data_IF_260795763921
#
_entry.id   IF_260795763921
#
_cell.length_a   1.000
_cell.length_b   1.000
_cell.length_c   1.000
_cell.angle_alpha   90.00
_cell.angle_beta   90.00
_cell.angle_gamma   90.00
#
_symmetry.space_group_name_H-M   'P 1'
#
loop_
_entity.id
_entity.type
_entity.pdbx_description
1 polymer ?
#
# COMPACT_ATOMS: atom_id res chain seq x y z
N UNK A 1 44.21 10.17 -31.71
CA UNK A 1 42.56 9.98 -31.39
C UNK A 1 42.14 8.68 -30.98
N UNK A 2 41.76 8.03 -29.87
CA UNK A 2 41.07 7.11 -30.44
C UNK A 2 39.55 7.55 -30.13
N UNK A 3 38.82 7.15 -31.60
CA UNK A 3 37.68 6.89 -31.70
C UNK A 3 37.15 5.45 -30.98
N UNK A 4 36.06 6.41 -29.86
CA UNK A 4 35.28 5.20 -29.20
C UNK A 4 33.88 5.24 -30.03
N UNK A 5 33.36 4.09 -30.52
CA UNK A 5 32.35 4.44 -31.19
C UNK A 5 31.07 4.03 -29.97
N UNK A 6 30.28 4.78 -30.18
CA UNK A 6 28.77 4.72 -29.55
C UNK A 6 27.61 4.12 -29.97
N UNK A 7 27.22 2.98 -29.09
CA UNK A 7 26.08 2.49 -29.82
C UNK A 7 25.18 2.73 -28.64
N UNK A 8 24.16 3.27 -29.22
CA UNK A 8 22.55 4.03 -28.83
C UNK A 8 21.62 3.28 -28.83
N UNK A 9 21.16 2.36 -28.11
CA UNK A 9 19.98 1.22 -27.78
C UNK A 9 18.41 2.14 -28.01
N UNK A 10 18.34 3.43 -27.97
CA UNK A 10 17.25 4.31 -28.11
C UNK A 10 16.81 4.55 -29.69
N UNK A 11 17.86 4.16 -30.56
CA UNK A 11 17.87 4.27 -31.92
C UNK A 11 16.75 3.13 -32.62
N UNK A 12 16.64 1.72 -31.66
CA UNK A 12 16.12 1.22 -32.14
C UNK A 12 13.95 2.26 -32.24
N UNK A 13 13.72 3.05 -31.63
CA UNK A 13 12.61 3.80 -31.73
C UNK A 13 12.49 4.38 -33.28
N UNK A 14 13.84 4.53 -33.80
CA UNK A 14 13.36 4.88 -35.30
C UNK A 14 13.61 3.80 -36.54
N UNK A 15 13.68 2.90 -36.07
CA UNK A 15 13.59 1.62 -36.99
C UNK A 15 12.67 1.41 -37.91
N UNK A 16 12.42 1.13 -38.76
CA UNK A 16 10.78 0.50 -39.35
C UNK A 16 10.36 -1.01 -38.91
N UNK A 17 11.21 -1.30 -38.67
CA UNK A 17 10.68 -2.66 -37.30
C UNK A 17 9.88 -2.03 -36.31
N UNK A 18 10.38 -1.09 -35.35
CA UNK A 18 10.18 -1.01 -34.32
C UNK A 18 8.60 -0.17 -34.98
N UNK A 19 8.64 0.95 -35.92
CA UNK A 19 7.19 1.51 -36.30
C UNK A 19 6.22 0.73 -36.93
N UNK A 20 6.43 -0.49 -37.36
CA UNK A 20 5.64 -1.04 -37.60
C UNK A 20 4.75 -2.08 -36.49
N UNK A 21 5.59 -1.70 -35.12
CA UNK A 21 5.09 -2.93 -33.84
C UNK A 21 4.56 -1.89 -32.84
N UNK A 22 4.69 -0.36 -32.99
CA UNK A 22 4.46 0.65 -32.31
C UNK A 22 2.89 0.75 -32.24
N UNK A 23 1.93 0.66 -33.15
CA UNK A 23 0.59 0.40 -32.83
C UNK A 23 0.07 -0.69 -32.14
N UNK A 24 0.48 -2.13 -32.47
CA UNK A 24 -0.01 -2.95 -31.90
C UNK A 24 0.82 -3.30 -30.62
N UNK A 25 1.80 -2.33 -30.06
CA UNK A 25 2.35 -2.30 -28.63
C UNK A 25 1.21 -1.49 -27.86
N UNK A 26 0.99 -0.42 -28.25
CA UNK A 26 0.12 0.43 -27.81
C UNK A 26 -0.93 -0.28 -26.99
N UNK A 27 -1.53 -1.36 -28.38
CA UNK A 27 -3.15 -1.84 -28.55
C UNK A 27 -2.68 -2.84 -27.25
N UNK A 28 -1.51 -3.44 -27.22
CA UNK A 28 -1.26 -4.17 -25.90
C UNK A 28 -1.16 -3.44 -24.49
N UNK A 29 -0.99 -2.81 -24.93
CA UNK A 29 -0.62 -1.88 -23.00
C UNK A 29 -1.90 -1.40 -23.23
N UNK A 30 -2.91 -1.06 -23.44
CA UNK A 30 -4.31 -0.13 -23.62
C UNK A 30 -5.22 -1.61 -23.16
N UNK A 31 -4.96 -2.62 -23.86
CA UNK A 31 -5.65 -3.68 -22.93
C UNK A 31 -5.65 -4.26 -22.10
N UNK A 32 -4.01 -4.35 -21.68
CA UNK A 32 -3.94 -4.80 -20.54
C UNK A 32 -3.30 -4.48 -19.02
N UNK A 33 -3.21 -3.29 -19.79
CA UNK A 33 -3.27 -1.72 -18.18
C UNK A 33 -3.98 -2.01 -17.17
N UNK A 34 -4.37 -1.88 -15.90
CA UNK A 34 -4.96 -1.83 -15.23
C UNK A 34 -5.17 -0.22 -14.70
N UNK A 35 -6.43 0.42 -14.54
CA UNK A 35 -6.77 1.66 -14.06
C UNK A 35 -7.36 1.72 -12.75
N UNK A 36 -7.14 2.68 -12.44
CA UNK A 36 -8.76 2.94 -10.90
C UNK A 36 -9.83 3.22 -11.87
N UNK A 37 -10.95 3.02 -11.01
CA UNK A 37 -11.72 2.70 -11.08
C UNK A 37 -12.17 4.36 -10.90
N UNK A 38 -13.00 6.05 -11.85
CA UNK A 38 -12.94 7.24 -11.60
C UNK A 38 -13.53 7.59 -10.47
N UNK A 39 -14.48 6.66 -9.81
CA UNK A 39 -15.43 7.15 -8.67
C UNK A 39 -14.17 6.76 -7.67
N UNK A 40 -13.45 6.32 -7.80
CA UNK A 40 -12.56 5.51 -6.55
C UNK A 40 -10.70 6.87 -6.95
N UNK A 41 -10.67 7.79 -7.73
CA UNK A 41 -10.14 8.38 -7.79
C UNK A 41 -10.17 9.60 -7.13
N UNK A 42 -9.51 10.26 -5.92
CA UNK A 42 -9.30 11.76 -5.37
C UNK A 42 -8.42 12.48 -5.86
N UNK A 43 -8.52 13.87 -5.35
CA UNK A 43 -8.37 14.94 -6.01
C UNK A 43 -6.63 14.97 -5.08
N UNK A 44 -5.97 14.75 -4.13
CA UNK A 44 -5.11 14.83 -3.22
C UNK A 44 -4.21 13.14 -3.46
N UNK A 45 -2.85 13.34 -3.22
CA UNK A 45 -2.34 11.55 -3.50
C UNK A 45 -3.01 11.01 -2.00
N UNK A 46 -2.87 9.46 -2.34
CA UNK A 46 -3.22 8.77 -1.18
C UNK A 46 -2.47 9.17 0.21
N UNK A 47 -0.73 9.44 -0.25
CA UNK A 47 0.31 9.40 0.92
C UNK A 47 0.69 10.36 0.61
N UNK A 48 0.58 12.00 1.16
CA UNK A 48 0.89 12.88 0.98
C UNK A 48 2.23 13.81 1.54
N UNK A 49 2.67 12.98 2.04
CA UNK A 49 3.78 12.59 3.07
C UNK A 49 4.81 11.84 2.29
N UNK A 50 4.98 11.05 0.67
CA UNK A 50 5.73 10.24 0.57
C UNK A 50 6.22 10.58 -1.16
N UNK A 51 7.51 10.53 -1.16
CA UNK A 51 7.56 10.42 -2.66
C UNK A 51 9.15 9.60 -2.70
N UNK A 52 8.97 9.37 -4.16
CA UNK A 52 10.73 8.45 -4.80
C UNK A 52 11.91 9.41 -4.19
N UNK A 53 12.91 8.16 -3.83
CA UNK A 53 14.19 9.10 -3.54
C UNK A 53 15.54 7.94 -4.38
N UNK A 54 16.34 8.35 -3.55
CA UNK A 54 17.52 7.34 -4.08
C UNK A 54 17.33 5.90 -2.74
N UNK A 55 17.73 5.21 -3.65
CA UNK A 55 17.40 3.82 -2.68
C UNK A 55 17.99 3.79 -1.74
N UNK A 56 19.52 4.22 -1.13
CA UNK A 56 20.13 4.70 -0.10
C UNK A 56 19.14 5.34 0.97
N UNK A 57 18.62 6.43 0.76
CA UNK A 57 18.05 7.07 1.70
C UNK A 57 16.13 6.14 1.97
N UNK A 58 15.64 5.26 1.33
CA UNK A 58 14.38 4.76 1.56
C UNK A 58 14.18 4.52 3.25
N UNK A 59 13.16 5.19 3.03
CA UNK A 59 12.46 5.09 4.50
C UNK A 59 12.82 6.04 5.35
N UNK A 60 14.08 6.83 5.14
CA UNK A 60 13.90 8.18 5.72
C UNK A 60 13.00 9.59 5.76
N UNK A 61 12.92 10.13 6.70
CA UNK A 61 12.08 11.16 6.69
C UNK A 61 12.81 12.60 6.42
N UNK A 62 12.89 13.10 5.00
CA UNK A 62 13.79 14.64 5.44
C UNK A 62 12.53 15.54 4.80
N UNK A 63 12.91 16.76 5.44
CA UNK A 63 11.70 17.97 5.65
C UNK A 63 9.82 17.77 5.39
N UNK A 64 9.54 16.69 6.54
CA UNK A 64 8.46 16.19 6.73
C UNK A 64 7.90 15.00 5.81
N UNK A 65 9.04 14.66 4.94
CA UNK A 65 8.75 13.66 3.22
C UNK A 65 9.46 12.27 3.76
N UNK A 66 8.64 11.51 3.40
CA UNK A 66 9.03 10.10 3.51
C UNK A 66 9.89 9.80 1.89
N UNK A 67 10.97 9.11 2.30
CA UNK A 67 11.86 8.45 1.20
C UNK A 67 11.38 7.29 0.52
N UNK A 68 10.91 6.79 -0.32
CA UNK A 68 10.08 5.88 -1.21
C UNK A 68 10.79 5.18 -2.17
N UNK A 69 10.93 3.93 -2.61
CA UNK A 69 11.42 2.85 -3.86
C UNK A 69 10.51 2.86 -4.77
N UNK A 70 9.02 3.06 -4.86
CA UNK A 70 7.50 2.94 -5.44
C UNK A 70 6.99 1.92 -4.32
N UNK A 71 7.11 1.38 -3.05
CA UNK A 71 6.41 0.67 -2.37
C UNK A 71 5.05 1.56 -1.82
N UNK A 72 4.89 2.59 -1.87
CA UNK A 72 3.58 3.57 -1.50
C UNK A 72 2.97 3.37 -2.86
N UNK A 73 3.36 4.18 -3.70
CA UNK A 73 2.54 4.11 -5.39
C UNK A 73 2.02 3.31 -5.49
N UNK A 74 2.68 1.36 -4.93
CA UNK A 74 2.50 0.29 -5.28
C UNK A 74 1.28 0.01 -4.80
N UNK A 75 1.24 0.33 -3.68
CA UNK A 75 -0.04 -0.01 -2.03
C UNK A 75 -0.95 0.75 -2.21
N UNK A 76 -0.86 2.24 -2.97
CA UNK A 76 -1.65 3.17 -3.44
C UNK A 76 -2.79 2.14 -4.35
N UNK A 77 -2.28 2.26 -5.68
CA UNK A 77 -2.93 1.75 -6.62
C UNK A 77 -3.76 0.49 -6.66
N UNK A 78 -3.16 -0.63 -6.19
CA UNK A 78 -3.22 -2.23 -6.36
C UNK A 78 -4.95 -1.74 -5.28
N UNK A 79 -4.52 -1.30 -3.76
CA UNK A 79 -5.65 -1.27 -3.30
C UNK A 79 -6.72 -0.31 -4.03
N UNK A 80 -6.95 1.03 -4.22
CA UNK A 80 -7.79 1.55 -5.42
C UNK A 80 -8.41 0.41 -6.56
N UNK A 81 -7.72 -0.37 -7.04
CA UNK A 81 -8.06 -1.15 -7.75
C UNK A 81 -9.10 -2.52 -7.15
N UNK A 82 -8.69 -3.13 -6.47
CA UNK A 82 -9.09 -4.08 -5.55
C UNK A 82 -8.29 -4.65 -4.31
N UNK A 83 -8.64 -4.59 -3.13
CA UNK A 83 -7.71 -4.99 -1.86
C UNK A 83 -7.55 -6.55 -1.83
N UNK A 84 -8.61 -7.13 -2.41
CA UNK A 84 -8.88 -8.67 -2.27
C UNK A 84 -8.20 -9.39 -3.80
N UNK A 85 -7.46 -8.53 -4.68
CA UNK A 85 -7.04 -9.66 -5.92
C UNK A 85 -5.48 -8.88 -5.40
N UNK A 86 -4.95 -10.45 -5.52
CA UNK A 86 -3.43 -10.17 -6.32
C UNK A 86 -3.13 -10.03 -7.30
N UNK A 87 -1.72 -9.29 -7.59
CA UNK A 87 -1.34 -8.57 -8.76
C UNK A 87 -0.05 -9.43 -9.00
N UNK A 88 0.18 -10.16 -10.04
CA UNK A 88 1.40 -10.61 -10.04
C UNK A 88 1.92 -10.49 -11.37
N UNK A 89 3.11 -9.92 -11.27
CA UNK A 89 4.07 -9.11 -12.43
C UNK A 89 3.29 -8.01 -13.39
N UNK A 90 2.98 -7.14 -12.51
CA UNK A 90 2.54 -5.89 -12.52
C UNK A 90 3.12 -4.95 -12.30
N UNK A 91 3.76 -4.03 -12.50
CA UNK A 91 4.64 -2.56 -12.35
C UNK A 91 3.55 -1.84 -12.02
N UNK A 92 3.63 -1.02 -11.20
CA UNK A 92 3.32 0.68 -10.75
C UNK A 92 3.79 1.53 -11.40
N UNK A 93 3.17 2.26 -12.93
CA UNK A 93 4.43 3.25 -13.32
C UNK A 93 3.57 4.84 -13.01
N UNK A 94 4.36 5.60 -12.87
CA UNK A 94 3.61 6.48 -13.06
C UNK A 94 3.96 7.88 -14.56
N UNK A 95 2.44 7.75 -14.99
CA UNK A 95 2.25 7.93 -15.87
C UNK A 95 2.78 9.39 -16.40
N UNK A 96 3.19 10.48 -15.74
CA UNK A 96 3.93 11.72 -16.01
C UNK A 96 5.77 11.91 -15.78
N UNK A 97 6.44 11.82 -16.40
CA UNK A 97 7.71 11.44 -16.17
C UNK A 97 8.35 12.38 -15.26
N UNK A 98 8.81 12.18 -14.41
CA UNK A 98 9.53 12.86 -13.11
C UNK A 98 9.03 13.16 -11.89
N UNK A 99 7.25 13.04 -12.23
CA UNK A 99 6.57 13.29 -11.47
C UNK A 99 6.46 12.92 -10.15
N UNK A 100 7.51 11.10 -10.10
CA UNK A 100 7.66 10.24 -9.04
C UNK A 100 8.20 11.01 -8.10
N UNK A 101 9.05 12.21 -8.01
CA UNK A 101 10.21 12.52 -7.36
C UNK A 101 9.35 13.63 -6.75
N UNK A 102 7.92 13.70 -6.48
CA UNK A 102 6.97 14.92 -6.18
C UNK A 102 6.21 14.53 -5.28
N UNK A 103 5.72 14.77 -4.27
CA UNK A 103 4.79 13.74 -2.75
C UNK A 103 3.77 14.55 -3.36
N UNK A 104 3.38 15.83 -4.12
CA UNK A 104 1.80 15.84 -4.78
C UNK A 104 2.03 14.60 -5.69
N UNK A 105 2.16 13.92 -6.40
CA UNK A 105 2.28 13.29 -7.59
C UNK A 105 2.43 12.32 -7.66
N UNK A 106 3.25 11.78 -6.66
CA UNK A 106 3.98 10.48 -6.78
C UNK A 106 2.95 8.78 -5.81
N UNK A 107 1.84 9.65 -5.07
CA UNK A 107 0.82 8.87 -4.87
C UNK A 107 -0.49 9.19 -5.21
N UNK A 108 -0.74 10.18 -6.68
CA UNK A 108 -2.13 10.73 -6.90
C UNK A 108 -2.72 9.54 -7.84
N UNK A 109 -3.62 8.81 -7.48
CA UNK A 109 -3.90 7.47 -8.11
C UNK A 109 -3.95 7.99 -9.65
N UNK A 110 -4.14 9.52 -9.82
CA UNK A 110 -4.90 9.74 -11.41
C UNK A 110 -3.63 9.65 -12.36
N UNK A 111 -2.48 9.42 -11.72
CA UNK A 111 -1.12 9.64 -12.05
C UNK A 111 -0.34 8.10 -12.03
N UNK A 112 -1.11 7.09 -11.19
CA UNK A 112 -0.52 5.87 -11.53
C UNK A 112 -1.17 4.77 -12.51
N UNK A 113 -0.95 3.70 -12.90
CA UNK A 113 -1.32 2.71 -14.07
C UNK A 113 -0.67 1.88 -13.29
N UNK A 114 -1.39 0.12 -13.71
CA UNK A 114 -0.41 -0.75 -13.50
C UNK A 114 -0.14 -1.87 -14.53
N UNK A 115 1.05 -1.97 -15.10
CA UNK A 115 1.26 -2.16 -16.45
C UNK A 115 1.87 -4.09 -16.50
N UNK A 116 1.54 -4.33 -17.29
CA UNK A 116 2.35 -5.95 -17.16
C UNK A 116 3.76 -5.40 -17.28
N UNK A 117 4.65 -6.27 -16.70
CA UNK A 117 6.06 -5.98 -16.57
C UNK A 117 7.34 -5.97 -17.55
N UNK A 118 6.56 -7.50 -18.52
CA UNK A 118 7.20 -7.55 -19.86
C UNK A 118 7.12 -6.05 -20.67
N UNK A 119 6.23 -5.09 -20.52
CA UNK A 119 6.15 -3.98 -21.63
C UNK A 119 6.20 -2.74 -20.72
N UNK A 120 6.28 -2.56 -19.24
CA UNK A 120 6.34 -1.88 -18.86
C UNK A 120 7.28 -0.58 -19.32
N UNK A 121 8.47 -1.04 -19.43
CA UNK A 121 9.41 0.41 -20.04
C UNK A 121 9.19 0.81 -20.83
N UNK A 122 8.36 0.59 -21.72
CA UNK A 122 7.60 1.51 -22.70
C UNK A 122 6.88 2.49 -22.15
N UNK A 123 6.76 2.24 -21.32
CA UNK A 123 5.65 3.55 -20.58
C UNK A 123 6.93 4.61 -20.21
N UNK A 124 8.32 4.26 -19.83
CA UNK A 124 8.76 5.21 -19.49
C UNK A 124 9.94 5.86 -20.86
N UNK A 125 9.92 5.11 -21.70
CA UNK A 125 11.26 4.94 -22.99
C UNK A 125 10.28 4.89 -24.36
N UNK A 126 9.17 5.47 -24.26
CA UNK A 126 8.46 5.31 -25.79
C UNK A 126 7.63 6.25 -25.64
N UNK A 127 7.79 7.42 -26.85
CA UNK A 127 7.14 8.74 -26.59
C UNK A 127 5.65 8.57 -26.89
N UNK A 128 5.40 7.90 -28.00
CA UNK A 128 4.13 7.34 -28.37
C UNK A 128 2.94 7.00 -27.16
N UNK A 129 3.89 6.30 -26.47
CA UNK A 129 3.05 4.78 -25.67
C UNK A 129 3.10 6.06 -23.97
N UNK A 130 3.62 6.85 -23.80
CA UNK A 130 4.02 8.31 -22.91
C UNK A 130 2.42 8.98 -22.91
N UNK A 131 2.14 9.67 -24.67
CA UNK A 131 1.47 10.38 -24.60
C UNK A 131 0.21 9.97 -24.95
N UNK A 132 -0.12 8.70 -25.28
CA UNK A 132 -1.35 7.86 -25.30
C UNK A 132 -1.94 7.15 -23.43
N UNK A 133 -0.98 7.19 -22.76
CA UNK A 133 -1.01 7.04 -21.40
C UNK A 133 -1.68 8.47 -20.58
N UNK A 134 -0.61 9.86 -20.84
CA UNK A 134 -1.83 10.70 -21.07
C UNK A 134 -2.47 11.54 -20.62
N UNK A 135 -3.12 10.47 -21.67
CA UNK A 135 -4.11 11.31 -22.74
C UNK A 135 -5.43 10.36 -22.43
N UNK A 136 -5.26 9.00 -22.03
CA UNK A 136 -5.86 8.17 -21.48
C UNK A 136 -5.78 8.46 -19.71
N UNK A 137 -5.19 8.79 -18.70
CA UNK A 137 -5.36 9.62 -17.74
C UNK A 137 -6.01 10.89 -17.68
N UNK A 138 -6.58 11.81 -18.41
CA UNK A 138 -7.14 12.82 -18.86
C UNK A 138 -8.08 12.37 -19.34
N UNK A 139 -8.47 11.56 -20.12
CA UNK A 139 -9.93 11.13 -20.55
C UNK A 139 -10.83 10.41 -19.33
N UNK A 140 -9.82 9.65 -18.53
CA UNK A 140 -10.61 9.04 -17.31
C UNK A 140 -11.10 10.07 -16.40
N UNK A 141 -10.28 11.12 -15.89
CA UNK A 141 -10.06 12.04 -14.67
C UNK A 141 -10.24 13.28 -14.87
N UNK A 142 -9.90 13.55 -15.82
CA UNK A 142 -9.52 15.21 -16.51
C UNK A 142 -8.81 15.37 -15.41
N UNK A 143 -7.38 14.98 -15.33
CA UNK A 143 -6.54 15.03 -14.04
C UNK A 143 -5.04 15.10 -15.02
N UNK A 144 -4.11 16.10 -14.67
CA UNK A 144 -2.69 16.09 -15.12
C UNK A 144 -2.30 17.01 -14.15
N UNK A 145 -0.71 16.87 -14.26
CA UNK A 145 0.18 17.70 -13.07
C UNK A 145 0.19 19.40 -13.42
N UNK A 146 0.09 19.98 -12.36
CA UNK A 146 -0.27 21.53 -12.63
C UNK A 146 0.46 22.40 -13.39
N UNK A 147 2.34 21.92 -13.49
CA UNK A 147 3.07 22.89 -14.11
C UNK A 147 2.83 22.16 -15.71
N UNK A 148 2.12 21.24 -16.06
CA UNK A 148 2.09 20.76 -16.99
C UNK A 148 0.78 20.91 -17.85
N UNK A 149 1.13 20.85 -19.82
CA UNK A 149 -0.32 21.45 -20.50
C UNK A 149 -1.58 19.91 -20.38
N UNK A 150 -1.60 20.44 -20.80
CA UNK A 150 -3.45 19.64 -20.73
C UNK A 150 -3.19 18.63 -21.93
N UNK A 151 -2.91 17.08 -22.20
CA UNK A 151 -2.31 16.47 -22.94
C UNK A 151 -3.67 16.50 -24.36
N UNK A 152 -2.69 16.60 -25.56
CA UNK A 152 -3.48 16.20 -26.45
C UNK A 152 -3.62 14.88 -26.77
N UNK A 153 -4.80 15.05 -27.73
CA UNK A 153 -5.25 13.46 -28.31
C UNK A 153 -4.07 13.16 -29.24
N UNK A 154 -3.49 11.75 -29.26
CA UNK A 154 -2.63 11.50 -29.52
C UNK A 154 -2.84 10.62 -31.49
N UNK A 155 -2.28 10.85 -31.94
CA UNK A 155 -2.67 10.44 -33.88
C UNK A 155 -2.98 9.21 -33.79
N UNK A 156 -2.48 8.34 -32.91
CA UNK A 156 -3.02 6.90 -32.58
C UNK A 156 -3.68 6.80 -31.07
N UNK A 157 -4.44 6.20 -30.98
CA UNK A 157 -5.26 6.61 -29.46
C UNK A 157 -6.31 4.99 -29.81
N UNK A 158 -5.83 4.07 -29.22
CA UNK A 158 -6.62 2.32 -28.99
C UNK A 158 -8.01 2.64 -28.64
N UNK A 159 -8.89 2.26 -29.46
CA UNK A 159 -10.54 1.88 -29.34
C UNK A 159 -10.76 0.96 -28.21
N UNK A 160 -10.07 0.23 -27.76
CA UNK A 160 -9.99 -0.70 -26.71
C UNK A 160 -9.56 -0.61 -25.11
N UNK A 161 -9.96 -0.62 -24.41
CA UNK A 161 -8.77 -0.75 -23.24
C UNK A 161 -9.94 -1.90 -22.21
N UNK A 162 -8.40 -2.22 -21.42
CA UNK A 162 -8.88 -2.89 -20.43
C UNK A 162 -10.23 -2.99 -19.64
N UNK A 163 -10.89 -3.83 -19.50
CA UNK A 163 -12.12 -3.59 -18.27
C UNK A 163 -11.41 -3.51 -16.74
N UNK A 164 -12.03 -2.51 -16.05
CA UNK A 164 -11.95 -1.71 -15.01
C UNK A 164 -12.64 -3.64 -13.95
N UNK A 165 -11.46 -3.81 -13.03
CA UNK A 165 -11.85 -4.70 -12.27
C UNK A 165 -13.20 -4.28 -11.32
N UNK A 166 -13.91 -4.26 -11.33
CA UNK A 166 -15.58 -4.58 -10.37
C UNK A 166 -15.72 -5.48 -9.20
N UNK A 167 -15.68 -4.84 -8.14
CA UNK A 167 -15.95 -5.53 -6.89
C UNK A 167 -16.96 -6.74 -6.83
N UNK A 168 -16.98 -7.83 -8.09
CA UNK A 168 -17.98 -9.05 -8.11
C UNK A 168 -17.50 -10.07 -8.03
N UNK A 169 -16.26 -10.99 -7.69
CA UNK A 169 -16.53 -12.53 -7.38
C UNK A 169 -15.48 -12.40 -5.92
N UNK A 170 -16.45 -13.10 -5.24
CA UNK A 170 -16.10 -14.17 -4.01
C UNK A 170 -15.08 -15.15 -4.39
N UNK A 171 -14.18 -15.22 -3.95
CA UNK A 171 -12.71 -15.51 -3.86
C UNK A 171 -13.04 -17.45 -3.42
N UNK A 172 -14.43 -17.98 -3.77
CA UNK A 172 -14.86 -19.03 -3.52
C UNK A 172 -14.33 -20.68 -4.18
N UNK A 173 -13.93 -19.84 -5.66
CA UNK A 173 -13.99 -21.10 -6.56
C UNK A 173 -12.32 -21.11 -6.91
N UNK A 174 -11.61 -20.61 -6.56
CA UNK A 174 -10.35 -21.02 -7.21
C UNK A 174 -8.85 -21.15 -6.07
N UNK A 175 -8.87 -22.30 -5.97
CA UNK A 175 -8.06 -22.56 -5.27
C UNK A 175 -6.52 -22.52 -6.02
N UNK A 176 -6.00 -20.93 -5.82
CA UNK A 176 -4.91 -20.13 -6.12
C UNK A 176 -4.35 -20.23 -4.68
N UNK A 177 -3.12 -20.75 -4.41
CA UNK A 177 -2.07 -20.70 -3.08
C UNK A 177 -1.74 -18.98 -3.51
N UNK A 178 -2.69 -18.16 -2.89
CA UNK A 178 -1.83 -16.88 -3.02
C UNK A 178 -1.04 -16.46 -1.57
N UNK A 179 -0.62 -17.34 -0.53
CA UNK A 179 0.80 -17.36 -0.03
C UNK A 179 1.67 -18.16 -0.95
N UNK A 180 1.96 -18.04 -1.97
CA UNK A 180 3.30 -18.67 -2.74
C UNK A 180 3.60 -17.46 -3.43
N UNK A 181 3.02 -16.30 -3.71
CA UNK A 181 3.09 -15.31 -4.39
C UNK A 181 3.99 -13.55 -4.41
N UNK A 182 3.81 -13.48 -2.56
CA UNK A 182 4.79 -12.69 -2.01
C UNK A 182 5.93 -13.18 -2.45
N UNK A 183 6.93 -12.65 -3.55
CA UNK A 183 8.36 -13.43 -3.55
C UNK A 183 8.78 -12.93 -2.29
N UNK A 184 9.56 -14.28 -1.39
CA UNK A 184 10.17 -14.75 -0.23
C UNK A 184 11.04 -12.88 0.23
N UNK A 185 11.64 -12.65 -0.69
CA UNK A 185 12.16 -11.55 -0.59
C UNK A 185 11.57 -9.95 -0.39
N UNK A 186 10.28 -9.74 -0.83
CA UNK A 186 9.75 -8.52 -0.30
C UNK A 186 8.95 -8.86 1.27
N UNK A 187 8.42 -10.09 1.74
CA UNK A 187 7.68 -10.58 2.69
C UNK A 187 9.27 -10.39 3.59
N UNK A 188 10.54 -10.93 3.37
CA UNK A 188 11.85 -10.75 4.25
C UNK A 188 12.15 -9.29 4.24
N UNK A 189 12.01 -8.41 2.92
CA UNK A 189 12.38 -6.63 3.74
C UNK A 189 10.98 -6.14 4.42
N UNK A 190 9.64 -6.81 4.21
CA UNK A 190 9.00 -6.05 5.32
C UNK A 190 9.29 -6.89 6.67
N UNK A 191 9.48 -8.44 6.57
CA UNK A 191 10.00 -8.58 8.18
C UNK A 191 11.47 -7.94 8.68
N UNK A 192 12.24 -7.82 7.72
CA UNK A 192 13.52 -7.19 8.28
C UNK A 192 13.01 -5.39 8.32
N UNK A 193 12.45 -4.75 7.80
CA UNK A 193 12.10 -3.38 8.56
C UNK A 193 11.32 -3.17 9.30
N UNK A 194 10.08 -3.98 9.49
CA UNK A 194 9.18 -4.60 10.74
C UNK A 194 10.87 -4.56 11.99
N UNK A 195 11.60 -5.66 11.72
CA UNK A 195 12.45 -6.17 13.28
C UNK A 195 13.17 -5.02 13.43
N UNK A 196 13.93 -4.10 12.29
CA UNK A 196 14.22 -3.22 12.26
C UNK A 196 14.12 -1.91 13.54
N UNK A 197 12.74 -1.69 12.75
CA UNK A 197 11.63 -0.58 13.70
C UNK A 197 10.72 -1.13 14.07
N UNK A 198 10.65 -2.13 15.12
CA UNK A 198 9.80 -2.47 15.30
C UNK A 198 8.72 -2.23 16.48
N UNK A 199 9.37 -1.40 17.30
CA UNK A 199 8.61 -0.84 18.52
C UNK A 199 7.79 0.77 18.23
N UNK A 200 8.37 1.30 16.94
CA UNK A 200 7.96 2.46 16.32
C UNK A 200 6.69 2.31 15.56
N UNK A 201 6.72 1.33 14.80
CA UNK A 201 5.61 0.65 14.38
C UNK A 201 4.37 0.10 14.81
N UNK A 202 4.86 -0.40 15.79
CA UNK A 202 3.71 -1.53 16.66
C UNK A 202 3.28 -0.11 17.44
N UNK A 203 3.67 1.12 18.02
CA UNK A 203 3.37 2.21 18.36
C UNK A 203 2.33 2.99 17.88
N UNK A 204 3.18 3.04 16.42
CA UNK A 204 1.71 3.81 15.49
C UNK A 204 0.56 3.01 15.43
N UNK A 205 1.13 1.63 14.94
CA UNK A 205 -0.27 0.50 15.11
C UNK A 205 -1.19 0.59 16.25
N UNK A 206 -0.42 0.86 17.37
CA UNK A 206 -1.92 0.90 18.72
C UNK A 206 -2.70 2.14 18.09
N UNK A 207 -1.49 3.28 18.35
CA UNK A 207 -2.64 4.45 17.83
C UNK A 207 -3.49 4.48 17.15
N UNK A 208 -3.44 4.01 15.97
CA UNK A 208 -4.81 3.79 14.76
C UNK A 208 -5.36 2.69 15.23
N UNK A 209 -5.42 1.08 15.28
CA UNK A 209 -6.21 0.67 15.93
C UNK A 209 -7.16 0.92 17.03
N UNK A 210 -6.30 1.05 18.04
CA UNK A 210 -7.03 1.31 19.40
C UNK A 210 -8.29 2.25 19.52
N UNK A 211 -7.74 3.42 18.70
CA UNK A 211 -8.64 4.86 18.35
C UNK A 211 -9.76 4.18 17.93
N UNK A 212 -10.22 3.40 16.67
CA UNK A 212 -10.93 2.77 15.95
C UNK A 212 -11.43 1.95 16.73
N UNK A 213 -11.40 0.90 17.77
CA UNK A 213 -11.85 -0.17 19.19
C UNK A 213 -13.06 0.70 19.30
N UNK A 214 -12.83 1.77 19.66
CA UNK A 214 -14.07 2.83 20.62
C UNK A 214 -15.13 2.79 19.72
N UNK A 215 -14.62 3.20 18.70
CA UNK A 215 -16.66 2.92 17.51
C UNK A 215 -16.90 1.64 17.71
N UNK A 216 -16.55 0.75 17.79
CA UNK A 216 -16.53 -1.18 17.41
C UNK A 216 -16.64 -1.76 19.02
N UNK A 217 -17.52 -1.47 19.60
CA UNK A 217 -17.21 -2.59 21.13
C UNK A 217 -17.58 -3.72 21.13
N UNK A 218 -17.42 -4.60 19.92
CA UNK A 218 -18.74 -5.62 19.43
C UNK A 218 -17.21 -6.77 19.19
N UNK A 219 -16.38 -6.26 18.65
CA UNK A 219 -14.79 -6.35 18.24
C UNK A 219 -14.23 -7.50 19.65
N UNK A 220 -13.67 -8.46 19.59
CA UNK A 220 -12.98 -9.11 20.92
C UNK A 220 -11.73 -8.75 21.23
N UNK A 221 -10.87 -7.85 20.75
CA UNK A 221 -9.91 -7.13 21.25
C UNK A 221 -10.36 -5.67 21.71
N UNK A 222 -11.51 -5.15 21.45
CA UNK A 222 -12.11 -4.16 22.18
C UNK A 222 -12.75 -4.65 23.69
N UNK A 223 -13.20 -5.07 23.48
CA UNK A 223 -13.83 -6.27 24.68
C UNK A 223 -12.96 -6.23 25.78
N UNK A 224 -11.82 -7.33 25.15
CA UNK A 224 -10.83 -7.71 26.30
C UNK A 224 -9.97 -6.51 26.80
N UNK A 225 -9.66 -5.28 25.59
CA UNK A 225 -9.52 -3.82 26.21
C UNK A 225 -10.50 -3.03 27.47
N UNK A 226 -11.14 -2.89 26.89
CA UNK A 226 -12.75 -2.40 27.72
C UNK A 226 -12.67 -2.91 29.15
N UNK A 227 -13.14 -4.58 29.09
CA UNK A 227 -12.28 -5.67 30.40
C UNK A 227 -11.03 -5.16 31.57
N UNK A 228 -10.01 -5.08 30.65
CA UNK A 228 -8.87 -4.79 31.41
C UNK A 228 -8.47 -3.47 31.74
N UNK A 229 -9.47 -2.71 31.20
CA UNK A 229 -9.06 -0.99 31.81
C UNK A 229 -10.48 -0.99 32.72
N UNK A 230 -10.96 -1.58 32.96
CA UNK A 230 -12.22 -1.87 34.16
C UNK A 230 -11.03 -2.48 35.39
N UNK A 231 -10.81 -3.58 35.15
CA UNK A 231 -10.37 -4.43 36.44
C UNK A 231 -8.95 -3.62 36.92
N UNK A 232 -8.21 -2.93 35.94
CA UNK A 232 -6.81 -2.81 36.19
C UNK A 232 -7.26 -1.06 36.40
N UNK A 233 -8.47 -0.49 36.84
CA UNK A 233 -9.02 0.75 37.44
C UNK A 233 -8.29 2.20 36.27
N UNK A 234 -8.01 1.72 35.23
CA UNK A 234 -8.04 2.59 33.88
C UNK A 234 -5.87 2.51 33.98
N UNK A 235 -5.23 1.00 33.87
CA UNK A 235 -4.29 1.05 34.45
C UNK A 235 -3.18 1.05 35.26
N UNK A 236 -4.28 1.14 36.60
CA UNK A 236 -3.28 1.79 37.73
C UNK A 236 -2.69 0.40 38.55
N UNK A 237 -3.36 -1.04 37.86
CA UNK A 237 -3.01 -1.94 38.55
C UNK A 237 -2.60 -3.16 37.67
N UNK A 238 -1.52 -3.89 37.61
CA UNK A 238 -1.48 -5.51 36.77
C UNK A 238 -2.96 -6.19 37.52
N UNK A 239 -3.33 -6.57 35.97
CA UNK A 239 -4.46 -7.91 35.91
C UNK A 239 -4.22 -8.75 35.84
N UNK A 240 -4.34 -9.83 37.05
CA UNK A 240 -4.22 -11.53 36.91
C UNK A 240 -4.75 -11.90 35.38
N UNK A 241 -4.49 -12.89 34.95
CA UNK A 241 -4.66 -12.95 33.24
C UNK A 241 -5.73 -14.06 33.02
N UNK A 242 -5.73 -14.82 34.46
CA UNK A 242 -7.07 -15.86 34.22
C UNK A 242 -8.14 -15.46 35.05
N UNK A 243 -7.92 -14.16 35.68
CA UNK A 243 -9.27 -13.41 36.25
C UNK A 243 -9.92 -12.92 35.09
N UNK A 244 -9.03 -12.06 34.34
CA UNK A 244 -9.11 -11.27 32.31
C UNK A 244 -10.05 -12.30 31.83
N UNK A 245 -9.37 -13.60 31.68
CA UNK A 245 -9.64 -14.11 30.64
C UNK A 245 -11.37 -14.89 31.44
N UNK A 246 -11.51 -15.40 32.70
CA UNK A 246 -12.96 -15.55 33.31
C UNK A 246 -13.90 -14.74 33.14
N UNK A 247 -13.15 -13.27 33.25
CA UNK A 247 -14.25 -12.01 32.93
C UNK A 247 -14.98 -11.59 30.92
N UNK A 248 -14.01 -12.25 30.47
CA UNK A 248 -14.02 -12.39 29.23
C UNK A 248 -15.07 -13.09 28.75
N UNK A 249 -15.16 -14.72 28.66
CA UNK A 249 -14.95 -16.17 28.63
C UNK A 249 -17.39 -15.86 28.99
N UNK A 250 -17.20 -15.33 30.36
CA UNK A 250 -18.26 -14.87 30.85
C UNK A 250 -19.17 -13.70 30.06
N UNK A 251 -18.62 -13.21 29.17
CA UNK A 251 -19.09 -12.40 28.54
C UNK A 251 -19.69 -12.64 27.01
N UNK A 252 -19.26 -14.19 27.01
CA UNK A 252 -19.24 -14.45 25.38
C UNK A 252 -18.12 -14.74 24.36
N UNK A 253 -17.26 -14.52 25.37
CA UNK A 253 -15.66 -14.60 24.60
C UNK A 253 -15.15 -15.61 24.01
N UNK A 254 -15.61 -16.44 23.09
CA UNK A 254 -14.83 -17.81 22.68
C UNK A 254 -13.39 -17.85 22.29
N UNK A 255 -12.94 -16.78 22.01
CA UNK A 255 -11.59 -16.87 21.17
C UNK A 255 -10.84 -16.03 21.93
N UNK A 256 -10.77 -15.99 23.44
CA UNK A 256 -9.84 -15.26 24.09
C UNK A 256 -8.31 -15.40 24.27
N UNK A 257 -7.73 -16.66 23.84
CA UNK A 257 -6.06 -16.69 24.06
C UNK A 257 -5.89 -16.68 22.35
N UNK A 258 -6.15 -16.75 21.00
CA UNK A 258 -5.81 -16.29 20.53
C UNK A 258 -5.67 -14.28 20.02
N UNK A 259 -7.04 -13.99 19.93
CA UNK A 259 -7.03 -12.36 20.78
C UNK A 259 -5.97 -11.53 21.66
N UNK A 260 -5.68 -12.21 22.93
CA UNK A 260 -4.95 -11.76 23.33
C UNK A 260 -3.46 -11.73 23.31
N UNK A 261 -3.15 -13.05 22.89
CA UNK A 261 -1.58 -13.54 22.56
C UNK A 261 -1.15 -12.47 21.30
N UNK A 262 -2.32 -12.41 20.35
CA UNK A 262 -1.74 -10.81 19.21
C UNK A 262 -2.19 -9.49 19.87
N UNK A 263 -2.73 -9.37 20.94
CA UNK A 263 -2.34 -7.87 21.56
C UNK A 263 -1.52 -7.81 22.51
N UNK A 264 -0.27 -9.00 22.85
CA UNK A 264 0.76 -8.92 23.69
C UNK A 264 1.67 -9.10 22.96
N UNK A 265 1.88 -9.57 21.88
CA UNK A 265 3.05 -10.29 21.35
C UNK A 265 3.09 -9.03 19.85
N UNK A 266 4.09 -8.83 19.76
CA UNK A 266 5.24 -8.37 18.40
C UNK A 266 4.75 -8.84 17.41
N UNK A 267 3.88 -8.71 16.52
CA UNK A 267 3.89 -9.18 15.06
C UNK A 267 3.16 -8.40 14.29
N UNK A 268 3.85 -8.05 12.64
CA UNK A 268 3.59 -7.35 11.58
C UNK A 268 1.99 -7.80 11.38
N UNK A 269 1.37 -8.61 11.14
CA UNK A 269 -0.15 -8.51 11.24
C UNK A 269 -0.87 -8.88 12.40
N UNK A 270 -0.37 -8.43 13.61
CA UNK A 270 -1.27 -8.69 14.67
C UNK A 270 -1.73 -7.40 15.06
N UNK A 271 -2.84 -7.80 16.16
CA UNK A 271 -3.97 -6.59 16.94
C UNK A 271 -3.35 -5.65 17.45
N UNK A 272 -2.07 -5.42 17.03
CA UNK A 272 -1.12 -4.40 17.68
C UNK A 272 -1.28 -4.75 19.35
N UNK A 273 0.30 -4.76 19.79
CA UNK A 273 0.91 -4.78 21.03
C UNK A 273 0.09 -3.98 21.95
N UNK A 274 -0.82 -4.08 22.44
CA UNK A 274 -1.58 -3.33 23.61
C UNK A 274 -0.97 -3.74 25.02
N UNK A 275 -0.47 -5.35 25.73
CA UNK A 275 -0.48 -5.58 26.60
C UNK A 275 1.25 -6.12 26.62
N UNK A 276 1.80 -6.38 27.80
CA UNK A 276 2.74 -6.95 28.52
C UNK A 276 2.03 -8.06 29.59
N UNK A 277 2.87 -9.18 29.42
CA UNK A 277 2.69 -10.09 30.75
C UNK A 277 3.94 -10.12 31.34
N UNK A 278 4.14 -10.29 32.84
CA UNK A 278 4.74 -10.73 33.41
C UNK A 278 4.57 -11.59 34.59
N UNK A 279 5.21 -12.87 35.33
CA UNK A 279 4.37 -13.98 35.61
C UNK A 279 2.64 -13.93 36.05
N UNK A 280 2.07 -14.21 34.97
CA UNK A 280 0.63 -14.24 34.81
C UNK A 280 -0.28 -13.20 35.51
N UNK A 281 0.11 -11.91 35.13
CA UNK A 281 0.15 -10.40 35.13
C UNK A 281 -0.03 -9.62 34.17
N UNK A 282 -1.09 -9.00 33.72
CA UNK A 282 -1.19 -8.37 32.34
C UNK A 282 -1.27 -6.86 33.09
N UNK A 283 -0.04 -6.34 32.80
CA UNK A 283 -0.59 -4.13 32.50
C UNK A 283 -0.81 -4.08 30.80
N UNK A 284 -0.53 -2.59 30.69
CA UNK A 284 -0.23 -1.77 29.15
C UNK A 284 0.88 -2.09 29.45
N UNK A 285 1.30 -2.05 27.86
CA UNK A 285 2.81 -1.88 27.24
C UNK A 285 3.31 -0.96 27.58
N UNK A 286 4.32 -0.25 27.99
CA UNK A 286 4.56 1.21 28.70
C UNK A 286 4.80 1.94 27.14
N UNK A 287 5.37 2.50 26.16
CA UNK A 287 4.74 2.88 24.89
C UNK A 287 3.75 3.52 25.28
N UNK A 288 2.82 2.87 25.24
CA UNK A 288 1.05 3.01 24.85
C UNK A 288 1.00 3.30 25.72
N UNK A 289 1.12 3.50 26.85
CA UNK A 289 0.32 3.30 27.98
C UNK A 289 -0.40 4.62 28.76
N UNK A 290 -0.02 5.65 27.93
CA UNK A 290 -0.23 7.12 28.07
C UNK A 290 -0.99 7.43 27.52
N UNK A 291 -1.00 7.32 26.07
CA UNK A 291 -2.17 7.16 25.26
C UNK A 291 -3.44 6.96 25.29
N UNK A 292 -3.32 5.07 25.68
CA UNK A 292 -4.29 4.44 26.07
C UNK A 292 -5.09 4.66 26.88
N UNK A 293 -4.41 5.05 28.49
CA UNK A 293 -5.27 5.74 29.11
C UNK A 293 -5.64 6.74 28.70
N UNK A 294 -6.20 7.86 28.34
CA UNK A 294 -5.92 8.83 27.41
C UNK A 294 -7.37 9.00 26.80
N UNK A 295 -7.52 7.47 26.27
CA UNK A 295 -9.19 6.97 25.74
C UNK A 295 -10.16 6.67 26.50
N UNK A 296 -9.69 6.32 27.63
CA UNK A 296 -10.89 5.87 28.97
C UNK A 296 -10.57 6.40 29.89
N UNK A 297 -10.44 8.17 30.14
CA UNK A 297 -10.60 8.99 30.58
C UNK A 297 -12.37 8.77 30.64
#
# INVERSE_FOLDING_TARGET
>A
MKYQELFDGDEILKSEAFKELEKPLIDLIARTSMWVDPGKVTNAPVYPDVKRGYPKQKGQVIDGIRIDDNTYANRAIKNAISKDAGFVNYVTCHIWPGTTYDERYHTQLANLVLIPQVVAALSDHCPSVIDVLKYRAFELYGWYPEEESEPERPDYYPEEWGEMVSESVPLSDMECNLDEYYTEDDHNLELEEYNNNREEIEIEKVRRKVFGWRYKPGQICSTILDEYMTLSQNGKCPVERDRLKSICEMQGIEKFEGNYNQMKNFGLRNHAKVFQENNGYVSLWLPVSTFIKGLYK
#
